data_IF_306856124242
#
_entry.id   IF_306856124242
#
_cell.length_a   1.000
_cell.length_b   1.000
_cell.length_c   1.000
_cell.angle_alpha   90.00
_cell.angle_beta   90.00
_cell.angle_gamma   90.00
#
_symmetry.space_group_name_H-M   'P 1'
#
loop_
_entity.id
_entity.type
_entity.pdbx_description
1 polymer ?
#
# COMPACT_ATOMS: atom_id res chain seq x y z
N UNK A 1 -71.84 -11.25 21.31
CA UNK A 1 -71.04 -10.41 20.39
C UNK A 1 -70.04 -9.73 21.30
N UNK A 2 -68.57 -10.68 21.14
CA UNK A 2 -67.34 -9.56 22.26
C UNK A 2 -66.91 -8.41 21.39
N UNK A 3 -66.98 -6.92 21.86
CA UNK A 3 -66.02 -6.24 20.70
C UNK A 3 -64.72 -5.79 21.32
N UNK A 4 -63.77 -6.73 20.52
CA UNK A 4 -62.59 -6.59 20.18
C UNK A 4 -61.96 -5.32 20.92
N UNK A 5 -61.68 -4.12 21.87
CA UNK A 5 -61.47 -3.32 22.15
C UNK A 5 -60.27 -3.02 21.17
N UNK A 6 -59.83 -2.42 20.86
CA UNK A 6 -59.03 -1.85 20.02
C UNK A 6 -58.18 -0.92 20.81
N UNK A 7 -57.07 -0.96 22.07
CA UNK A 7 -56.55 -0.30 22.70
C UNK A 7 -55.78 0.98 21.47
N UNK A 8 -56.27 2.42 21.95
CA UNK A 8 -56.27 3.18 21.34
C UNK A 8 -54.18 3.40 21.25
N UNK A 9 -53.54 3.42 19.93
CA UNK A 9 -52.19 3.57 19.90
C UNK A 9 -51.89 5.08 20.45
N UNK A 10 -50.59 5.32 21.61
CA UNK A 10 -50.57 6.20 22.03
C UNK A 10 -49.73 6.98 21.01
N UNK A 11 -50.12 8.22 20.17
CA UNK A 11 -50.09 9.03 19.20
C UNK A 11 -48.60 9.68 19.89
N UNK A 12 -46.96 9.52 19.38
CA UNK A 12 -45.83 10.18 19.93
C UNK A 12 -45.92 11.27 19.59
N UNK A 13 -45.82 12.02 20.88
CA UNK A 13 -45.74 13.73 20.94
C UNK A 13 -44.43 13.64 21.36
N UNK A 14 -44.26 14.67 20.14
CA UNK A 14 -42.67 15.05 20.20
C UNK A 14 -42.34 15.90 21.42
N UNK A 15 -41.53 15.64 22.82
CA UNK A 15 -41.40 16.30 23.41
C UNK A 15 -40.10 17.30 23.67
N UNK A 16 -39.68 17.10 22.39
CA UNK A 16 -38.11 18.13 21.74
C UNK A 16 -38.51 18.71 20.58
N UNK A 17 -38.13 19.76 20.69
CA UNK A 17 -38.67 20.44 19.36
C UNK A 17 -37.56 19.82 18.15
N UNK A 18 -38.25 19.21 16.75
CA UNK A 18 -37.15 18.40 15.55
C UNK A 18 -36.07 18.94 15.14
N UNK A 19 -36.13 20.98 15.28
CA UNK A 19 -34.28 21.11 15.48
C UNK A 19 -33.66 21.48 16.40
N UNK A 20 -33.82 20.65 17.31
CA UNK A 20 -32.55 20.02 18.27
C UNK A 20 -31.94 18.58 18.05
N UNK A 21 -32.97 17.74 17.40
CA UNK A 21 -32.51 16.33 16.78
C UNK A 21 -31.89 16.03 15.19
N UNK A 22 -32.00 17.29 14.54
CA UNK A 22 -31.63 17.65 13.38
C UNK A 22 -30.83 18.28 13.28
N UNK A 23 -29.41 17.33 12.89
CA UNK A 23 -28.31 18.67 12.49
C UNK A 23 -28.65 19.47 11.73
N UNK A 24 -29.06 20.74 12.20
CA UNK A 24 -29.21 21.80 10.97
C UNK A 24 -28.30 22.24 10.12
N UNK A 25 -28.38 23.23 9.29
CA UNK A 25 -27.25 23.63 8.28
C UNK A 25 -26.14 23.36 8.47
N UNK A 26 -25.64 23.84 9.90
CA UNK A 26 -24.31 23.83 10.81
C UNK A 26 -23.47 22.26 10.91
N UNK A 27 -24.85 21.30 10.95
CA UNK A 27 -24.27 20.15 11.28
C UNK A 27 -23.74 19.04 9.63
N UNK A 28 -24.46 19.74 9.03
CA UNK A 28 -24.57 19.47 7.31
C UNK A 28 -23.45 20.17 6.58
N UNK A 29 -22.88 21.32 7.30
CA UNK A 29 -21.68 21.65 6.65
C UNK A 29 -20.35 20.76 7.42
N UNK A 30 -20.36 20.93 8.44
CA UNK A 30 -19.94 20.06 9.54
C UNK A 30 -19.73 18.38 8.37
N UNK A 31 -20.39 17.83 8.03
CA UNK A 31 -20.28 16.58 7.06
C UNK A 31 -19.31 16.61 6.14
N UNK A 32 -20.12 18.12 5.26
CA UNK A 32 -19.14 17.96 3.92
C UNK A 32 -18.04 18.89 4.55
N UNK A 33 -17.31 19.16 5.49
CA UNK A 33 -16.01 19.09 5.38
C UNK A 33 -15.01 17.81 6.11
N UNK A 34 -15.75 17.01 6.65
CA UNK A 34 -14.90 15.81 6.70
C UNK A 34 -15.05 15.23 5.14
N UNK A 35 -16.19 14.97 4.34
CA UNK A 35 -15.98 14.41 3.43
C UNK A 35 -14.84 15.22 2.31
N UNK A 36 -14.77 16.17 2.18
CA UNK A 36 -13.61 16.91 1.57
C UNK A 36 -12.00 16.59 1.96
N UNK A 37 -12.02 16.82 3.72
CA UNK A 37 -11.07 16.41 4.23
C UNK A 37 -10.70 14.70 4.14
N UNK A 38 -11.31 13.50 3.60
CA UNK A 38 -11.19 12.22 3.37
C UNK A 38 -11.06 12.16 1.65
N UNK A 39 -11.32 12.87 0.34
CA UNK A 39 -10.95 13.25 -0.26
C UNK A 39 -9.83 13.76 -0.70
N UNK A 40 -9.45 14.83 0.39
CA UNK A 40 -7.95 15.02 0.30
C UNK A 40 -7.15 14.22 0.71
N UNK A 41 -7.49 13.32 1.75
CA UNK A 41 -6.66 12.38 2.70
C UNK A 41 -6.12 10.90 1.64
N UNK A 42 -7.50 10.70 0.71
CA UNK A 42 -7.34 10.02 -0.44
C UNK A 42 -6.01 10.91 -1.64
N UNK A 43 -6.26 12.01 -2.15
CA UNK A 43 -5.60 12.33 -2.84
C UNK A 43 -4.00 12.50 -2.52
N UNK A 44 -3.81 12.90 -1.19
CA UNK A 44 -2.38 12.94 -0.64
C UNK A 44 -1.64 11.86 -0.51
N UNK A 45 -2.32 11.05 0.04
CA UNK A 45 -2.38 9.32 0.00
C UNK A 45 -1.68 8.96 -1.08
N UNK A 46 -2.68 8.88 -2.10
CA UNK A 46 -2.07 8.84 -3.82
C UNK A 46 -0.92 9.40 -4.61
N UNK A 47 -0.94 10.60 -4.12
CA UNK A 47 0.13 11.84 -4.38
C UNK A 47 1.56 10.96 -3.49
N UNK A 48 1.41 10.62 -2.45
CA UNK A 48 2.53 10.39 -1.25
C UNK A 48 2.90 9.00 -2.14
N UNK A 49 1.95 7.90 -2.32
CA UNK A 49 2.68 6.30 -2.77
C UNK A 49 2.89 6.98 -4.25
N UNK A 50 2.68 7.35 -4.80
CA UNK A 50 3.43 7.75 -6.42
C UNK A 50 5.02 8.29 -6.19
N UNK A 51 5.16 9.62 -5.04
CA UNK A 51 6.41 10.11 -4.97
C UNK A 51 7.18 8.98 -4.41
N UNK A 52 6.40 8.37 -3.74
CA UNK A 52 7.83 7.21 -2.83
C UNK A 52 7.95 6.43 -3.92
N UNK A 53 7.19 5.49 -4.81
CA UNK A 53 7.60 4.72 -5.35
C UNK A 53 8.30 4.76 -6.45
N UNK A 54 8.55 5.86 -7.07
CA UNK A 54 9.25 6.46 -8.39
C UNK A 54 10.84 6.34 -7.58
N UNK A 55 11.49 6.34 -6.53
CA UNK A 55 12.78 6.23 -5.63
C UNK A 55 13.20 4.41 -5.69
N UNK A 56 12.00 3.54 -5.53
CA UNK A 56 12.34 2.39 -4.80
C UNK A 56 11.99 1.38 -6.31
N UNK A 57 11.09 1.83 -7.48
CA UNK A 57 11.39 1.70 -8.75
C UNK A 57 12.65 1.55 -9.62
N UNK A 58 13.26 2.47 -9.32
CA UNK A 58 14.99 3.05 -9.68
C UNK A 58 15.60 2.26 -9.13
N UNK A 59 15.93 1.64 -8.02
CA UNK A 59 16.74 1.00 -7.20
C UNK A 59 16.43 -0.33 -7.06
N UNK A 60 15.35 -0.98 -7.64
CA UNK A 60 15.22 -1.81 -7.86
C UNK A 60 15.70 -2.13 -9.66
N UNK A 61 15.82 -1.67 -9.90
CA UNK A 61 16.36 -1.57 -12.10
C UNK A 61 17.65 -1.71 -11.41
N UNK A 62 18.38 -0.64 -10.69
CA UNK A 62 19.73 -0.93 -10.54
C UNK A 62 20.32 -1.57 -10.08
N UNK A 63 20.04 -1.77 -9.00
CA UNK A 63 20.13 -3.11 -8.06
C UNK A 63 20.61 -4.49 -8.85
N UNK A 64 19.21 -4.51 -10.11
CA UNK A 64 18.93 -5.85 -10.61
C UNK A 64 20.49 -6.02 -11.75
N UNK A 65 20.57 -5.18 -12.40
CA UNK A 65 21.89 -4.23 -13.33
C UNK A 65 22.99 -4.85 -12.71
N UNK A 66 23.35 -3.86 -11.28
CA UNK A 66 24.46 -4.21 -11.09
C UNK A 66 24.62 -6.01 -10.50
N UNK A 67 23.55 -6.48 -9.77
CA UNK A 67 24.00 -8.37 -9.22
C UNK A 67 23.74 -8.63 -10.65
N UNK A 68 23.64 -7.99 -12.02
CA UNK A 68 24.07 -9.01 -13.27
C UNK A 68 25.04 -8.74 -14.01
N UNK A 69 25.93 -7.88 -13.85
CA UNK A 69 27.30 -7.44 -13.96
C UNK A 69 27.90 -8.33 -12.59
N UNK A 70 27.25 -7.98 -11.85
CA UNK A 70 28.22 -8.82 -10.48
C UNK A 70 28.26 -10.55 -10.89
N UNK A 71 27.29 -10.91 -11.26
CA UNK A 71 27.79 -12.44 -12.26
C UNK A 71 28.18 -12.41 -13.58
N UNK A 72 28.22 -11.58 -14.24
CA UNK A 72 28.82 -11.51 -14.97
C UNK A 72 30.50 -11.92 -15.08
N UNK A 73 30.86 -10.56 -14.30
CA UNK A 73 32.12 -11.03 -13.69
C UNK A 73 32.88 -11.97 -12.98
N UNK A 74 31.89 -12.40 -12.03
CA UNK A 74 32.00 -13.63 -11.33
C UNK A 74 32.66 -15.13 -12.21
N UNK A 75 31.99 -15.62 -13.35
CA UNK A 75 31.64 -16.49 -14.41
C UNK A 75 32.99 -16.00 -15.27
N UNK A 76 33.39 -14.83 -15.61
CA UNK A 76 34.77 -14.99 -16.33
C UNK A 76 35.94 -14.96 -15.65
N UNK A 77 35.90 -14.39 -14.15
CA UNK A 77 37.03 -14.46 -13.40
C UNK A 77 37.26 -16.05 -12.94
N UNK A 78 36.22 -17.29 -13.16
CA UNK A 78 36.29 -18.54 -12.69
C UNK A 78 36.86 -18.97 -14.09
N UNK A 79 36.71 -18.76 -15.48
CA UNK A 79 36.75 -19.80 -16.35
C UNK A 79 38.19 -18.81 -17.01
N UNK A 80 38.88 -17.64 -16.77
CA UNK A 80 40.66 -17.77 -16.75
C UNK A 80 41.28 -17.94 -15.54
N UNK A 81 40.96 -19.24 -14.73
CA UNK A 81 41.75 -19.78 -14.23
C UNK A 81 42.36 -20.66 -14.38
N UNK A 82 44.20 -20.41 -14.40
CA UNK A 82 45.08 -21.43 -15.26
C UNK A 82 44.46 -22.65 -14.63
N UNK A 83 44.32 -23.63 -15.99
CA UNK A 83 43.93 -24.87 -15.42
C UNK A 83 45.80 -25.45 -15.13
N UNK A 84 46.40 -25.60 -14.24
CA UNK A 84 47.17 -25.72 -13.32
C UNK A 84 47.34 -27.79 -13.75
N UNK A 85 47.65 -27.56 -14.84
CA UNK A 85 48.27 -28.96 -14.98
C UNK A 85 49.07 -29.58 -14.47
N UNK A 86 48.56 -30.00 -13.28
CA UNK A 86 49.51 -30.46 -12.15
C UNK A 86 49.49 -32.29 -12.94
N UNK A 87 50.26 -32.27 -13.98
CA UNK A 87 50.88 -33.33 -14.66
C UNK A 87 52.37 -33.45 -15.26
N UNK A 88 52.90 -32.24 -14.41
CA UNK A 88 54.77 -32.27 -15.17
C UNK A 88 55.68 -32.67 -14.64
N UNK A 89 55.28 -33.72 -13.70
CA UNK A 89 56.11 -34.56 -12.10
C UNK A 89 56.65 -35.71 -12.95
N UNK A 90 56.92 -35.60 -14.66
CA UNK A 90 57.84 -36.71 -14.80
C UNK A 90 59.70 -35.83 -15.08
N UNK A 91 60.01 -37.08 -13.92
CA UNK A 91 61.48 -36.59 -13.66
C UNK A 91 62.17 -37.31 -15.18
N UNK A 92 62.46 -36.76 -15.95
CA UNK A 92 63.36 -37.09 -17.29
C UNK A 92 65.01 -36.70 -16.55
N UNK A 93 65.84 -37.15 -16.99
CA UNK A 93 67.41 -37.02 -17.17
C UNK A 93 68.11 -37.59 -15.58
N UNK A 94 68.73 -39.34 -15.45
CA UNK A 94 69.72 -38.92 -16.60
C UNK A 94 70.41 -40.94 -16.35
#
# INVERSE_FOLDING_TARGET
>A
MRALTESPMPTPTMTVAPELVTPGFVGFAAVVVILVAVVLLILDMNRRIRRVRYREEVRDELDAEQAALEAEHATETDADLPIVDENDDDPITK
#
